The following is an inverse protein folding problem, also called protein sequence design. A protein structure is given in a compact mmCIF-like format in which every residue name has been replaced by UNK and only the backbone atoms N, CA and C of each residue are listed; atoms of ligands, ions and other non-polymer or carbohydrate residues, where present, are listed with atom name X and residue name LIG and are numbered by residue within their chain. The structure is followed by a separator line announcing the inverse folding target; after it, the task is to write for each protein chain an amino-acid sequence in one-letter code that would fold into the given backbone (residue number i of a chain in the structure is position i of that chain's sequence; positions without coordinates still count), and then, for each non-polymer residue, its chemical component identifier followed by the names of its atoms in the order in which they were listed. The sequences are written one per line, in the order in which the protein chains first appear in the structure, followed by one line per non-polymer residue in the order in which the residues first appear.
data_IF_515051937351
#
_entry.id   IF_515051937351
#
_cell.length_a   1.000
_cell.length_b   1.000
_cell.length_c   1.000
_cell.angle_alpha   90.00
_cell.angle_beta   90.00
_cell.angle_gamma   90.00
#
_symmetry.space_group_name_H-M   'P 1'
#
loop_
_entity.id
_entity.type
_entity.pdbx_description
1 polymer ?
#
# COMPACT_ATOMS: atom_id res chain seq x y z
N UNK A 1 2.76 -1.27 -2.98
CA UNK A 1 3.68 -1.30 -1.65
C UNK A 1 4.21 -2.37 -1.14
N UNK A 2 5.20 -2.49 -0.61
CA UNK A 2 6.09 -3.58 -0.26
C UNK A 2 6.22 -3.93 1.09
N UNK A 3 5.75 -2.79 1.84
CA UNK A 3 5.54 -3.52 3.33
C UNK A 3 4.57 -2.93 4.06
N UNK A 4 3.18 -2.86 3.87
CA UNK A 4 2.05 -2.26 4.13
C UNK A 4 1.95 -1.59 4.90
N UNK A 5 2.66 -0.50 5.23
CA UNK A 5 2.69 0.59 6.42
C UNK A 5 2.52 1.83 5.32
N UNK A 6 1.95 2.91 5.75
CA UNK A 6 2.26 4.01 5.57
C UNK A 6 3.85 4.78 5.99
N UNK A 7 3.97 5.34 4.96
CA UNK A 7 5.96 6.62 5.36
C UNK A 7 5.32 7.84 6.21
N UNK A 8 4.38 7.92 6.49
CA UNK A 8 3.95 9.31 7.09
C UNK A 8 3.05 8.80 8.66
N UNK A 9 3.16 8.81 9.48
CA UNK A 9 2.23 8.81 10.32
C UNK A 9 1.47 10.24 10.40
N UNK A 10 0.43 9.99 10.57
CA UNK A 10 -0.79 11.27 10.94
C UNK A 10 -0.94 11.27 12.40
N UNK A 11 -0.79 12.37 13.12
CA UNK A 11 -0.98 12.64 13.84
C UNK A 11 -2.14 12.39 15.15
N UNK A 12 -2.04 12.29 16.17
CA UNK A 12 -3.45 11.16 16.77
C UNK A 12 -4.39 11.97 16.98
N UNK A 13 -4.87 13.73 16.62
CA UNK A 13 -5.62 14.35 16.50
C UNK A 13 -6.42 14.57 15.16
N UNK A 14 -5.81 14.10 14.05
CA UNK A 14 -6.00 13.43 12.64
C UNK A 14 -7.28 12.79 12.87
N UNK A 15 -7.00 11.47 13.32
CA UNK A 15 -7.29 9.72 13.21
C UNK A 15 -8.30 9.57 13.86
N UNK A 16 -9.14 10.44 14.32
CA UNK A 16 -10.69 10.66 14.21
C UNK A 16 -11.27 9.60 13.84
N UNK A 17 -11.46 9.28 12.67
CA UNK A 17 -11.90 8.58 11.62
C UNK A 17 -12.00 7.64 11.66
N UNK A 18 -12.99 6.72 12.64
CA UNK A 18 -12.58 5.18 12.78
C UNK A 18 -12.43 4.49 11.48
N UNK A 19 -11.99 3.21 10.99
CA UNK A 19 -11.73 2.54 10.02
C UNK A 19 -13.68 2.23 9.29
N UNK A 20 -13.97 2.77 8.20
CA UNK A 20 -15.32 2.43 8.20
C UNK A 20 -15.90 2.39 6.48
N UNK A 21 -16.64 1.90 5.87
CA UNK A 21 -17.19 1.75 4.63
C UNK A 21 -17.24 3.42 4.22
N UNK A 22 -17.10 3.87 2.86
CA UNK A 22 -17.81 5.02 2.28
C UNK A 22 -18.10 4.91 0.88
N UNK A 23 -19.39 5.43 0.79
CA UNK A 23 -19.84 4.88 -0.54
C UNK A 23 -19.34 6.07 -1.40
N UNK A 24 -18.93 5.44 -2.80
CA UNK A 24 -18.44 6.21 -4.18
C UNK A 24 -19.31 5.57 -4.97
N UNK A 25 -20.04 6.84 -6.30
CA UNK A 25 -20.14 6.13 -7.20
C UNK A 25 -18.95 6.64 -7.79
N UNK A 26 -18.51 5.41 -8.98
CA UNK A 26 -17.50 5.08 -9.92
C UNK A 26 -18.35 4.74 -11.34
N UNK A 27 -17.61 5.41 -12.35
CA UNK A 27 -17.86 5.13 -13.93
C UNK A 27 -16.67 3.74 -14.26
N UNK A 28 -17.96 2.77 -15.00
CA UNK A 28 -17.37 1.53 -15.15
C UNK A 28 -17.03 1.36 -16.52
N UNK A 29 -16.23 0.34 -17.51
CA UNK A 29 -15.98 0.67 -18.93
C UNK A 29 -15.50 -1.19 -18.49
N UNK A 30 -16.60 -2.01 -19.93
CA UNK A 30 -15.90 -3.18 -19.83
C UNK A 30 -16.20 -3.47 -21.47
N UNK A 31 -15.64 -4.12 -22.03
CA UNK A 31 -15.46 -4.41 -23.53
C UNK A 31 -16.29 -3.34 -24.48
N UNK A 32 -15.56 -2.21 -23.63
CA UNK A 32 -16.34 -0.69 -24.54
C UNK A 32 -18.15 -0.36 -24.42
N UNK A 33 -18.64 -1.17 -23.40
CA UNK A 33 -19.54 -0.58 -23.06
C UNK A 33 -19.32 0.23 -21.71
N UNK A 34 -20.49 0.73 -21.12
CA UNK A 34 -20.35 1.79 -20.13
C UNK A 34 -21.37 1.81 -19.15
N UNK A 35 -20.63 2.07 -17.87
CA UNK A 35 -22.28 2.36 -16.84
C UNK A 35 -21.30 2.73 -16.07
N UNK A 36 -22.59 3.06 -14.58
CA UNK A 36 -21.85 3.70 -13.01
C UNK A 36 -22.58 2.79 -12.16
N UNK A 37 -21.81 2.28 -11.10
CA UNK A 37 -21.93 1.62 -10.13
C UNK A 37 -21.64 2.99 -8.60
N UNK A 38 -22.73 2.63 -7.47
CA UNK A 38 -22.04 2.82 -6.37
C UNK A 38 -21.75 1.51 -5.88
N UNK A 39 -20.35 1.75 -5.14
CA UNK A 39 -19.64 0.70 -4.69
C UNK A 39 -19.04 1.74 -3.11
N UNK A 40 -18.34 0.83 -2.19
CA UNK A 40 -17.85 0.64 -0.87
C UNK A 40 -16.16 1.18 -1.20
N UNK A 41 -15.32 2.40 -0.67
CA UNK A 41 -14.52 1.86 -0.13
C UNK A 41 -14.01 2.04 1.44
N UNK A 42 -12.86 1.35 2.17
CA UNK A 42 -12.30 1.37 2.91
C UNK A 42 -11.30 2.82 3.31
N UNK A 43 -11.96 3.04 4.69
CA UNK A 43 -11.21 4.58 4.56
C UNK A 43 -11.13 4.64 6.54
N UNK A 44 -9.96 5.19 6.97
CA UNK A 44 -10.07 5.85 8.57
C UNK A 44 -8.79 5.29 9.03
N UNK A 45 -8.92 5.29 10.35
CA UNK A 45 -7.98 5.20 11.50
C UNK A 45 -7.82 3.87 12.34
N UNK A 46 -6.77 3.28 11.92
CA UNK A 46 -6.38 1.73 12.74
C UNK A 46 -5.30 1.92 13.80
N UNK A 47 -5.21 1.31 15.02
CA UNK A 47 -3.84 1.19 15.96
C UNK A 47 -2.86 0.50 15.33
N UNK A 48 -1.42 1.50 15.67
CA UNK A 48 -0.41 0.94 15.49
C UNK A 48 0.55 1.04 17.01
N UNK A 49 1.54 0.30 17.21
CA UNK A 49 2.62 0.87 17.93
C UNK A 49 3.55 0.14 17.94
N UNK A 50 4.83 0.52 18.30
CA UNK A 50 6.03 0.39 18.67
C UNK A 50 6.45 0.36 20.14
N UNK A 51 7.21 -0.57 20.70
CA UNK A 51 7.20 -0.49 22.24
C UNK A 51 8.29 -1.76 22.61
N UNK A 52 9.02 -1.05 23.63
CA UNK A 52 9.85 -2.24 23.91
C UNK A 52 9.18 -3.10 24.88
N UNK A 53 9.70 -4.52 24.44
CA UNK A 53 9.60 -5.66 25.22
C UNK A 53 10.55 -6.18 25.49
N UNK A 54 10.19 -6.10 27.44
CA UNK A 54 11.12 -6.62 28.30
C UNK A 54 11.10 -8.17 28.03
N UNK A 55 10.64 -9.05 27.57
CA UNK A 55 10.52 -10.78 26.93
C UNK A 55 11.29 -10.75 26.38
N UNK A 56 11.26 -9.97 24.74
CA UNK A 56 11.69 -9.86 23.69
C UNK A 56 13.08 -9.43 23.75
N UNK A 57 13.58 -8.45 24.63
CA UNK A 57 14.87 -7.50 25.22
C UNK A 57 14.55 -6.40 23.49
N UNK A 58 14.15 -6.61 23.16
CA UNK A 58 13.55 -6.03 21.58
C UNK A 58 12.32 -4.98 21.49
N UNK A 59 12.39 -4.28 20.49
CA UNK A 59 11.09 -3.47 19.94
C UNK A 59 9.83 -4.17 19.46
N UNK A 60 9.00 -4.48 19.94
CA UNK A 60 7.51 -4.94 19.33
C UNK A 60 7.05 -4.17 18.80
N UNK A 61 6.42 -4.70 17.52
CA UNK A 61 5.78 -3.74 16.38
C UNK A 61 4.38 -4.57 16.03
N UNK A 62 3.43 -3.62 16.44
CA UNK A 62 1.89 -3.62 15.86
C UNK A 62 1.49 -2.84 14.55
N UNK A 63 1.29 -3.16 13.68
CA UNK A 63 0.33 -2.33 11.96
C UNK A 63 -0.44 -2.96 12.10
N UNK A 64 -1.64 -1.82 11.81
CA UNK A 64 -2.84 -2.34 11.14
C UNK A 64 -3.57 -1.40 10.13
N UNK A 65 -3.80 -2.05 9.30
CA UNK A 65 -4.74 -0.91 8.19
C UNK A 65 -6.09 -1.78 7.67
N UNK A 66 -7.08 -0.23 7.96
CA UNK A 66 -7.96 -0.33 7.38
C UNK A 66 -8.83 -1.02 5.86
N UNK A 67 -9.02 -1.92 6.14
CA UNK A 67 -9.01 -2.99 4.77
C UNK A 67 -10.70 -3.84 4.89
N UNK A 68 -10.93 -4.29 3.82
CA UNK A 68 -12.38 -5.03 3.10
C UNK A 68 -12.78 -6.01 4.51
N UNK A 69 -13.19 -6.36 5.23
CA UNK A 69 -13.78 -7.79 6.19
C UNK A 69 -14.54 -8.65 4.86
N UNK A 70 -15.39 -8.23 4.76
CA UNK A 70 -16.78 -8.70 3.74
C UNK A 70 -16.72 -8.46 2.34
N UNK A 71 -16.82 -8.86 1.19
CA UNK A 71 -16.92 -8.45 -0.10
C UNK A 71 -18.00 -9.45 -0.81
N UNK A 72 -19.08 -9.13 -1.67
CA UNK A 72 -19.74 -9.66 -2.67
C UNK A 72 -19.93 -9.21 -3.92
N UNK A 73 -19.74 -10.48 -4.62
CA UNK A 73 -20.26 -10.34 -6.06
C UNK A 73 -21.45 -9.81 -6.45
N UNK A 74 -21.53 -8.59 -7.38
CA UNK A 74 -22.80 -7.69 -7.55
C UNK A 74 -22.97 -7.23 -9.23
N UNK A 75 -23.93 -7.62 -9.45
CA UNK A 75 -24.01 -7.93 -11.21
C UNK A 75 -25.01 -6.53 -11.19
N UNK A 76 -24.64 -5.63 -12.51
CA UNK A 76 -24.83 -4.11 -13.02
C UNK A 76 -24.84 -4.65 -14.26
N UNK A 77 -25.83 -3.84 -15.22
CA UNK A 77 -26.01 -3.65 -17.11
C UNK A 77 -25.62 -2.58 -17.37
N UNK A 78 -24.55 -2.79 -18.29
CA UNK A 78 -24.04 -1.66 -18.93
C UNK A 78 -24.65 -1.84 -19.86
N UNK A 79 -24.33 -0.12 -20.50
CA UNK A 79 -25.25 0.32 -22.07
C UNK A 79 -23.66 0.44 -22.97
N UNK A 80 -24.04 -0.12 -23.84
CA UNK A 80 -23.11 -0.30 -24.81
C UNK A 80 -23.32 0.69 -26.69
N UNK A 81 -22.12 1.29 -26.97
CA UNK A 81 -22.59 2.07 -28.51
C UNK A 81 -23.39 1.52 -29.68
N UNK A 82 -23.55 0.18 -29.45
CA UNK A 82 -24.76 -0.39 -30.65
C UNK A 82 -25.95 -0.36 -30.51
N UNK A 83 -26.16 -0.28 -28.82
CA UNK A 83 -27.20 -0.22 -28.40
C UNK A 83 -28.07 -1.24 -27.94
N UNK A 84 -26.91 -2.25 -27.18
CA UNK A 84 -27.47 -3.63 -26.67
C UNK A 84 -26.89 -3.33 -25.57
N UNK A 85 -27.24 -4.09 -24.61
CA UNK A 85 -26.74 -4.00 -23.24
C UNK A 85 -25.61 -5.59 -22.46
N UNK A 86 -25.40 -5.24 -21.71
CA UNK A 86 -24.02 -6.26 -21.57
C UNK A 86 -24.36 -6.74 -19.44
N UNK A 87 -24.40 -7.90 -19.55
CA UNK A 87 -23.84 -7.54 -17.24
C UNK A 87 -22.70 -7.78 -17.38
N UNK A 88 -22.31 -7.39 -15.94
CA UNK A 88 -21.11 -7.14 -16.09
C UNK A 88 -21.29 -7.38 -14.21
N UNK A 89 -20.24 -8.28 -14.10
CA UNK A 89 -20.21 -8.44 -12.00
C UNK A 89 -19.28 -7.73 -11.45
N UNK A 90 -19.33 -7.53 -10.51
CA UNK A 90 -17.93 -6.98 -9.82
C UNK A 90 -18.25 -6.76 -8.20
N UNK A 91 -17.01 -6.75 -7.83
CA UNK A 91 -17.17 -7.24 -6.25
C UNK A 91 -17.26 -5.33 -5.50
N UNK A 92 -18.15 -5.51 -4.38
CA UNK A 92 -18.86 -4.90 -3.91
C UNK A 92 -18.45 -5.04 -2.38
N UNK A 93 -17.90 -4.16 -1.59
CA UNK A 93 -17.06 -4.04 -0.05
C UNK A 93 -18.61 -3.88 0.78
N UNK A 94 -18.76 -4.94 1.84
CA UNK A 94 -20.00 -4.81 2.65
C UNK A 94 -19.37 -4.18 3.84
N UNK A 95 -18.00 -4.57 4.26
CA UNK A 95 -17.06 -4.20 5.87
C UNK A 95 -16.32 -4.21 5.52
N UNK A 96 -15.46 -2.89 6.81
CA UNK A 96 -14.92 -2.53 6.61
C UNK A 96 -13.87 -2.78 7.88
N UNK A 97 -12.72 -3.75 8.33
CA UNK A 97 -11.88 -3.51 9.67
C UNK A 97 -10.90 -3.21 9.96
N UNK A 98 -10.10 -3.13 10.82
CA UNK A 98 -8.66 -3.18 11.30
C UNK A 98 -8.03 -4.11 10.93
N UNK A 99 -7.05 -4.78 10.28
CA UNK A 99 -6.74 -6.09 10.14
C UNK A 99 -5.05 -5.73 9.74
N UNK A 100 -4.69 -6.67 10.98
CA UNK A 100 -2.66 -6.45 11.49
C UNK A 100 -2.33 -7.23 10.63
N UNK A 101 -1.04 -6.26 10.15
CA UNK A 101 -0.16 -6.11 9.29
C UNK A 101 0.83 -6.06 9.67
N UNK A 102 2.33 -7.08 8.81
CA UNK A 102 3.72 -7.20 9.04
C UNK A 102 3.95 -5.50 8.42
N UNK A 103 4.57 -4.93 9.84
CA UNK A 103 5.79 -4.02 9.07
C UNK A 103 7.08 -4.40 9.18
N UNK A 104 7.47 -4.57 7.84
CA UNK A 104 9.07 -4.84 8.22
C UNK A 104 9.80 -3.61 8.34
N UNK A 105 10.59 -3.60 9.18
CA UNK A 105 11.30 -2.98 9.36
C UNK A 105 12.61 -2.77 7.82
N UNK A 106 12.48 -1.80 7.28
CA UNK A 106 13.48 -1.45 5.88
C UNK A 106 14.60 -1.58 6.56
N UNK A 107 15.09 -2.72 6.54
CA UNK A 107 16.95 -2.89 7.30
C UNK A 107 17.30 -2.06 5.44
N UNK A 108 17.87 -0.55 6.26
CA UNK A 108 18.28 0.12 5.46
C UNK A 108 19.59 -0.68 4.43
N UNK A 109 19.11 -1.00 3.16
CA UNK A 109 20.20 -1.74 2.82
C UNK A 109 21.44 -0.94 2.70
N UNK A 110 22.11 -1.38 3.31
CA UNK A 110 23.44 -1.38 3.75
C UNK A 110 24.12 -0.73 2.29
N UNK A 111 24.02 0.35 2.21
CA UNK A 111 25.36 0.75 0.56
C UNK A 111 26.14 0.17 0.87
N UNK A 112 26.49 -1.26 0.02
CA UNK A 112 28.00 -1.58 0.12
C UNK A 112 28.75 0.46 -0.19
N UNK A 113 29.84 0.00 0.74
CA UNK A 113 30.89 1.56 0.43
C UNK A 113 31.31 1.21 -0.78
N UNK A 114 30.77 2.06 -1.66
CA UNK A 114 31.83 1.87 -2.86
C UNK A 114 33.13 2.29 -2.84
N UNK A 115 33.78 0.85 -3.07
CA UNK A 115 35.10 1.33 -2.84
C UNK A 115 35.57 2.45 -4.20
N UNK A 116 36.12 3.70 -3.44
CA UNK A 116 36.60 4.47 -3.95
C UNK A 116 38.06 3.87 -4.58
N UNK A 117 38.34 3.39 -5.92
CA UNK A 117 39.52 4.15 -6.77
C UNK A 117 40.69 4.64 -6.38
N UNK A 118 40.56 4.68 -5.74
CA UNK A 118 42.55 4.89 -5.86
C UNK A 118 43.16 4.90 -6.93
N UNK A 119 43.03 5.56 -8.03
CA UNK A 119 44.19 5.54 -8.80
C UNK A 119 45.44 6.10 -8.55
N UNK A 120 46.09 4.98 -8.22
CA UNK A 120 47.78 4.84 -7.74
C UNK A 120 48.45 5.10 -8.89
N UNK A 121 49.11 6.03 -9.75
CA UNK A 121 49.74 6.60 -10.59
C UNK A 121 51.17 5.52 -9.93
N UNK A 122 51.55 4.64 -10.39
CA UNK A 122 52.94 4.20 -10.33
C UNK A 122 53.44 4.26 -11.35
N UNK A 123 54.92 5.09 -11.57
CA UNK A 123 56.51 5.05 -11.94
C UNK A 123 56.43 4.65 -13.10
N UNK A 124 56.84 5.67 -14.09
CA UNK A 124 57.87 5.16 -15.46
C UNK A 124 59.02 6.02 -14.86
N UNK A 125 60.44 5.03 -14.55
CA UNK A 125 61.81 5.64 -15.06
C UNK A 125 61.75 4.57 -16.28
N UNK A 126 62.90 4.91 -17.08
CA UNK A 126 64.90 5.39 -16.93
C UNK A 126 65.18 6.93 -17.81
N UNK A 127 65.77 6.77 -17.12
CA UNK A 127 67.60 6.63 -16.82
C UNK A 127 68.36 7.79 -17.12
N UNK A 128 69.89 7.58 -17.02
CA UNK A 128 71.48 7.87 -17.27
C UNK A 128 71.68 9.50 -17.47
N UNK A 129 72.51 10.04 -16.84
CA UNK A 129 73.52 11.65 -17.28
C UNK A 129 73.80 11.67 -15.85
#
# INVERSE_FOLDING_TARGET
MPNGCCKKCIPRNETRIPCSTIPVTKDISDAGCKGTITTNYCSGSCGTFAMYSAEAQALDHKCSCCQEERTRQQEVVLSCPDGSSRNHTYTHIESCLCQDTACEPVRARRAAPSRARHSGSQALRPGRG
#
